data_IF_835591423212
#
_entry.id   IF_835591423212
#
_cell.length_a   1.000
_cell.length_b   1.000
_cell.length_c   1.000
_cell.angle_alpha   90.00
_cell.angle_beta   90.00
_cell.angle_gamma   90.00
#
_symmetry.space_group_name_H-M   'P 1'
#
loop_
_entity.id
_entity.type
_entity.pdbx_description
1 polymer ?
#
# COMPACT_ATOMS: atom_id res chain seq x y z
N UNK A 1 87.39 18.35 18.71
CA UNK A 1 88.37 19.91 18.89
C UNK A 1 87.63 21.01 17.88
N UNK A 2 87.32 21.95 19.10
CA UNK A 2 87.50 23.54 18.76
C UNK A 2 85.93 23.61 18.37
N UNK A 3 85.24 24.09 19.68
CA UNK A 3 84.05 25.34 19.60
C UNK A 3 84.55 26.58 19.03
N UNK A 4 83.36 26.95 18.36
CA UNK A 4 83.29 28.69 17.46
C UNK A 4 82.05 28.99 17.92
N UNK A 5 81.74 29.95 18.76
CA UNK A 5 80.75 31.08 19.04
C UNK A 5 81.17 31.99 17.90
N UNK A 6 80.13 32.89 17.56
CA UNK A 6 80.11 34.17 17.38
C UNK A 6 78.68 34.65 16.37
N UNK A 7 77.72 35.17 16.96
CA UNK A 7 77.58 36.32 16.96
C UNK A 7 77.34 37.35 15.73
N UNK A 8 76.39 38.00 15.23
CA UNK A 8 75.23 39.16 15.94
C UNK A 8 74.62 39.86 14.43
N UNK A 9 73.27 39.80 15.01
CA UNK A 9 72.51 41.15 14.55
C UNK A 9 72.85 41.56 13.00
N UNK A 10 71.87 41.49 12.39
CA UNK A 10 71.45 42.74 11.39
C UNK A 10 69.48 42.64 11.47
N UNK A 11 68.99 43.86 11.97
CA UNK A 11 67.94 43.85 12.13
C UNK A 11 67.42 44.79 11.10
N UNK A 12 65.93 44.45 10.29
CA UNK A 12 65.01 44.85 9.75
C UNK A 12 63.84 44.65 9.90
N UNK A 13 63.09 46.14 10.82
CA UNK A 13 62.06 46.15 10.73
C UNK A 13 60.94 46.60 10.01
N UNK A 14 60.03 46.22 9.56
CA UNK A 14 58.59 46.56 9.06
C UNK A 14 57.17 45.90 9.30
N UNK A 15 56.29 46.73 9.63
CA UNK A 15 54.85 46.73 9.36
C UNK A 15 54.35 45.64 10.69
N UNK A 16 53.97 46.46 11.42
CA UNK A 16 52.86 45.77 12.53
C UNK A 16 51.27 45.97 11.72
N UNK A 17 50.28 45.20 12.04
CA UNK A 17 48.76 45.04 12.20
C UNK A 17 47.75 44.20 10.96
N UNK A 18 47.67 42.97 11.18
CA UNK A 18 46.68 42.18 11.11
C UNK A 18 46.52 41.17 11.90
N UNK A 19 45.40 41.16 13.35
CA UNK A 19 45.09 40.05 13.99
C UNK A 19 43.79 39.67 12.64
N UNK A 20 43.87 38.16 13.69
CA UNK A 20 42.38 37.32 13.49
C UNK A 20 42.52 36.03 13.00
N UNK A 21 42.57 35.01 13.18
CA UNK A 21 42.19 33.67 13.54
C UNK A 21 42.35 32.95 12.01
N UNK A 22 43.04 31.52 12.80
CA UNK A 22 43.14 29.98 12.02
C UNK A 22 41.64 29.69 12.44
N UNK A 23 41.12 29.30 11.33
CA UNK A 23 39.89 28.59 11.32
C UNK A 23 40.23 27.23 10.91
N UNK A 24 39.31 26.32 11.66
CA UNK A 24 39.74 24.91 11.08
C UNK A 24 38.18 24.46 9.89
N UNK A 25 38.98 24.69 8.48
CA UNK A 25 37.59 24.24 7.41
C UNK A 25 37.23 22.83 8.49
N UNK A 26 36.04 22.92 8.97
CA UNK A 26 34.97 22.09 9.23
C UNK A 26 34.22 21.87 8.46
N UNK A 27 34.70 20.73 6.90
CA UNK A 27 33.68 20.09 6.51
C UNK A 27 32.91 19.17 7.04
N UNK A 28 31.94 20.04 7.10
CA UNK A 28 30.38 19.37 7.74
C UNK A 28 29.67 18.62 6.38
N UNK A 29 30.16 17.07 6.12
CA UNK A 29 29.58 16.66 5.43
C UNK A 29 27.75 16.86 5.60
N UNK A 30 27.24 17.52 4.52
CA UNK A 30 26.12 18.03 4.59
C UNK A 30 25.15 16.53 4.14
N UNK A 31 24.97 15.56 5.47
CA UNK A 31 24.09 14.69 5.16
C UNK A 31 22.67 15.23 4.73
N UNK A 32 22.26 15.57 3.89
CA UNK A 32 21.04 16.01 3.47
C UNK A 32 19.85 14.59 4.04
N UNK A 33 19.52 15.37 5.02
CA UNK A 33 18.79 14.45 5.60
C UNK A 33 17.34 14.23 5.08
N UNK A 34 16.75 14.23 3.68
CA UNK A 34 15.61 13.45 3.34
C UNK A 34 15.29 12.86 3.58
N UNK A 35 14.25 12.79 4.57
CA UNK A 35 13.27 11.77 5.43
C UNK A 35 12.67 10.92 4.26
N UNK A 36 12.95 10.05 3.89
CA UNK A 36 12.49 8.92 3.20
C UNK A 36 10.97 8.59 3.43
N UNK A 37 9.98 8.78 2.49
CA UNK A 37 8.92 9.31 2.77
C UNK A 37 8.12 7.93 2.42
N UNK A 38 7.49 6.88 3.05
CA UNK A 38 6.77 5.93 3.62
C UNK A 38 5.49 6.02 3.56
N UNK A 39 4.86 4.97 3.16
CA UNK A 39 3.22 4.48 3.46
C UNK A 39 2.93 4.98 5.03
N UNK A 40 2.23 5.91 5.44
CA UNK A 40 1.70 6.01 6.86
C UNK A 40 0.47 7.03 6.54
N UNK A 41 -0.56 7.15 7.81
CA UNK A 41 -1.82 7.46 7.80
C UNK A 41 -1.80 8.93 6.80
N UNK A 42 -2.64 9.56 5.85
CA UNK A 42 -3.04 10.16 5.14
C UNK A 42 -2.55 10.54 4.15
N UNK A 43 -1.35 9.74 3.65
CA UNK A 43 -0.47 9.21 2.09
C UNK A 43 -1.59 9.22 1.53
N UNK A 44 -1.61 9.60 -0.07
CA UNK A 44 -1.95 9.44 -1.10
C UNK A 44 -0.94 8.03 -1.44
N UNK A 45 -1.41 6.84 -1.67
CA UNK A 45 -0.05 5.59 -2.00
C UNK A 45 -0.79 4.93 -4.01
N UNK A 46 0.57 5.40 -4.38
CA UNK A 46 0.22 4.26 -5.95
C UNK A 46 0.77 3.37 -5.94
N UNK A 47 0.04 2.17 -6.45
CA UNK A 47 0.87 0.83 -6.26
C UNK A 47 0.29 -0.24 -7.57
N UNK A 48 1.32 -0.47 -7.55
CA UNK A 48 0.95 -2.20 -9.09
C UNK A 48 0.63 -3.22 -7.81
N UNK A 49 -0.17 -3.93 -8.28
CA UNK A 49 -0.55 -5.50 -7.34
C UNK A 49 -1.00 -6.43 -8.16
N UNK A 50 -0.73 -7.71 -7.95
CA UNK A 50 -1.50 -8.97 -8.16
C UNK A 50 -1.96 -9.78 -7.20
N UNK A 51 -3.53 -10.05 -7.52
CA UNK A 51 -4.35 -10.66 -6.35
C UNK A 51 -4.12 -12.04 -6.84
N UNK A 52 -3.97 -13.56 -5.71
CA UNK A 52 -4.13 -14.66 -6.13
C UNK A 52 -4.55 -15.24 -5.07
N UNK A 53 -5.38 -16.42 -5.37
CA UNK A 53 -6.06 -17.36 -4.31
C UNK A 53 -4.91 -18.33 -3.98
N UNK A 54 -4.05 -18.41 -4.91
CA UNK A 54 -3.01 -19.63 -4.49
C UNK A 54 -2.04 -19.27 -5.64
N UNK A 55 -0.57 -19.95 -5.60
CA UNK A 55 0.37 -19.75 -6.32
C UNK A 55 -0.26 -19.57 -7.72
N UNK A 56 -1.09 -20.21 -8.58
CA UNK A 56 -1.55 -20.74 -10.35
C UNK A 56 -2.60 -19.69 -10.71
N UNK A 57 -3.57 -19.44 -9.61
CA UNK A 57 -4.84 -18.80 -9.66
C UNK A 57 -4.71 -16.82 -9.44
N UNK A 58 -4.06 -16.38 -10.44
CA UNK A 58 -4.35 -14.85 -10.88
C UNK A 58 -6.02 -14.59 -10.67
N UNK A 59 -6.12 -13.51 -9.82
CA UNK A 59 -7.96 -12.95 -10.02
C UNK A 59 -7.27 -11.59 -10.65
N UNK A 60 -7.05 -10.94 -10.50
CA UNK A 60 -7.02 -9.53 -10.56
C UNK A 60 -5.24 -8.97 -10.51
N UNK A 61 -4.90 -8.04 -11.77
CA UNK A 61 -3.87 -7.31 -11.87
C UNK A 61 -3.39 -6.10 -12.40
N UNK A 62 -3.10 -5.02 -11.90
CA UNK A 62 -2.93 -4.02 -12.47
C UNK A 62 -1.69 -3.56 -13.20
N UNK A 63 -0.38 -4.52 -13.47
CA UNK A 63 0.62 -4.75 -13.49
C UNK A 63 0.28 -4.52 -15.17
N UNK A 64 1.71 -3.57 -15.32
CA UNK A 64 1.33 -2.84 -16.83
C UNK A 64 0.11 -1.89 -17.41
N UNK A 65 -0.93 -1.54 -16.40
CA UNK A 65 -1.87 -0.95 -16.64
C UNK A 65 -1.95 0.15 -15.86
N UNK A 66 -3.24 0.67 -15.65
CA UNK A 66 -3.37 2.55 -14.60
C UNK A 66 -2.95 2.05 -13.31
N UNK A 67 -2.23 2.73 -12.06
CA UNK A 67 -1.87 2.20 -11.13
C UNK A 67 -2.81 2.33 -10.45
N UNK A 68 -3.36 1.57 -9.36
CA UNK A 68 -4.20 1.70 -8.08
C UNK A 68 -3.84 2.58 -7.55
N UNK A 69 -4.60 3.63 -7.02
CA UNK A 69 -4.11 4.72 -6.11
C UNK A 69 -5.53 5.00 -4.38
N UNK A 70 -5.07 4.98 -3.12
CA UNK A 70 -5.82 5.11 -2.67
C UNK A 70 -5.14 6.55 -1.66
N UNK A 71 -5.81 6.41 -0.08
CA UNK A 71 -5.83 7.06 0.99
C UNK A 71 -5.51 6.19 2.01
N UNK A 72 -4.09 6.14 2.72
CA UNK A 72 -3.98 5.27 3.66
C UNK A 72 -4.39 5.51 4.86
N UNK A 73 -5.11 4.92 5.29
CA UNK A 73 -5.85 5.14 6.53
C UNK A 73 -7.11 5.56 6.08
N UNK A 74 -8.06 5.48 5.27
CA UNK A 74 -9.17 6.13 4.86
C UNK A 74 -10.36 4.94 4.55
N UNK A 75 -9.88 3.20 5.13
CA UNK A 75 -10.12 2.15 4.74
C UNK A 75 -11.21 1.71 3.16
N UNK A 76 -9.98 2.72 2.06
CA UNK A 76 -10.55 2.17 0.90
C UNK A 76 -10.23 0.80 0.51
N UNK A 77 -9.09 0.22 1.10
CA UNK A 77 -8.79 -1.35 0.93
C UNK A 77 -8.81 -2.34 1.81
N UNK A 78 -8.51 -3.32 1.85
CA UNK A 78 -8.86 -4.65 3.01
C UNK A 78 -7.75 -4.36 3.96
N UNK A 79 -8.20 -3.96 5.18
CA UNK A 79 -7.38 -3.84 6.25
C UNK A 79 -6.37 -4.82 6.35
N UNK A 80 -5.90 -5.71 5.99
CA UNK A 80 -4.74 -6.41 6.15
C UNK A 80 -4.54 -6.24 5.39
N UNK A 81 -4.10 -6.23 4.00
CA UNK A 81 -3.46 -5.19 2.71
C UNK A 81 -3.08 -3.81 3.12
N UNK A 82 -3.98 -3.11 3.85
CA UNK A 82 -3.55 -1.23 4.41
C UNK A 82 -2.54 -1.22 5.58
N UNK A 83 -2.95 -2.25 6.47
CA UNK A 83 -1.49 -2.51 7.16
C UNK A 83 -0.19 -3.03 7.43
N UNK A 84 -0.40 -4.01 6.15
CA UNK A 84 0.69 -4.95 5.66
C UNK A 84 1.72 -3.83 4.75
N UNK A 85 1.26 -2.56 4.03
CA UNK A 85 1.76 -1.92 3.22
C UNK A 85 2.46 -0.66 4.27
N UNK A 86 1.85 -0.23 5.60
CA UNK A 86 2.09 0.40 6.43
C UNK A 86 4.30 0.53 6.21
N UNK A 87 4.29 1.92 6.71
CA UNK A 87 6.14 1.89 6.47
C UNK A 87 6.87 1.57 5.09
N UNK A 88 5.91 1.05 4.27
CA UNK A 88 6.95 0.96 2.71
C UNK A 88 7.27 2.02 1.95
N UNK A 89 8.48 2.01 1.51
CA UNK A 89 8.97 3.10 0.55
C UNK A 89 8.52 3.15 -0.80
N UNK A 90 8.40 3.61 -1.72
CA UNK A 90 8.41 3.91 -3.01
C UNK A 90 9.85 2.64 -3.68
N UNK A 91 9.37 1.78 -4.58
CA UNK A 91 10.17 0.96 -5.60
C UNK A 91 9.97 -0.27 -4.89
N UNK A 92 9.64 -0.18 -3.14
CA UNK A 92 9.56 -1.59 -2.35
C UNK A 92 8.54 -2.58 -3.00
N UNK A 93 8.76 -4.14 -2.79
CA UNK A 93 7.65 -4.89 -2.89
C UNK A 93 7.87 -5.68 -2.10
N UNK A 94 6.62 -6.12 -2.12
CA UNK A 94 6.11 -7.11 -0.90
C UNK A 94 5.00 -8.15 -1.48
N UNK A 95 5.02 -9.79 -0.65
CA UNK A 95 4.07 -10.60 -1.08
C UNK A 95 3.51 -10.84 0.63
N UNK A 96 2.53 -10.13 0.28
CA UNK A 96 1.13 -10.28 1.09
C UNK A 96 0.30 -11.12 1.40
N UNK A 97 0.16 -12.15 2.35
CA UNK A 97 -1.21 -13.11 2.59
C UNK A 97 -2.30 -12.18 3.52
N UNK A 98 -3.17 -12.74 3.17
CA UNK A 98 -4.28 -11.69 4.03
C UNK A 98 -5.62 -12.65 4.30
N UNK A 99 -5.47 -13.24 5.67
CA UNK A 99 -6.74 -14.07 6.31
C UNK A 99 -8.27 -13.39 5.63
N UNK A 100 -9.37 -14.20 5.48
CA UNK A 100 -10.47 -14.22 5.24
C UNK A 100 -11.01 -12.83 6.51
N UNK A 101 -10.56 -13.03 7.38
CA UNK A 101 -11.32 -11.83 8.35
C UNK A 101 -10.70 -10.43 8.43
N UNK A 102 -9.10 -10.41 7.75
CA UNK A 102 -8.79 -8.86 7.51
C UNK A 102 -8.83 -8.84 5.80
N UNK A 103 -9.47 -9.34 4.94
CA UNK A 103 -10.50 -9.23 3.30
C UNK A 103 -11.56 -9.00 3.62
N UNK A 104 -12.73 -9.73 3.07
CA UNK A 104 -13.30 -10.01 2.75
C UNK A 104 -14.84 -10.77 4.07
N UNK A 105 -14.41 -11.22 4.90
CA UNK A 105 -15.00 -11.77 5.83
C UNK A 105 -14.71 -13.23 5.87
N UNK A 106 -15.24 -14.02 6.71
CA UNK A 106 -15.72 -15.48 6.16
C UNK A 106 -16.75 -15.71 5.63
N UNK A 107 -17.15 -16.90 4.72
CA UNK A 107 -18.29 -17.09 4.19
C UNK A 107 -19.36 -17.11 5.04
N UNK A 108 -20.48 -16.40 5.74
CA UNK A 108 -21.79 -16.52 5.78
C UNK A 108 -22.68 -17.26 5.53
N UNK A 109 -22.70 -18.55 6.13
CA UNK A 109 -23.97 -19.51 6.03
C UNK A 109 -25.29 -19.10 5.97
N UNK A 110 -25.60 -18.05 6.46
CA UNK A 110 -27.19 -17.41 6.66
C UNK A 110 -27.52 -16.37 4.99
N UNK A 111 -25.93 -15.81 4.78
CA UNK A 111 -26.03 -15.05 3.70
C UNK A 111 -25.96 -16.09 2.17
N UNK A 112 -26.53 -17.24 2.45
CA UNK A 112 -27.13 -18.39 1.19
C UNK A 112 -28.37 -18.68 1.89
N UNK A 113 -29.19 -18.09 0.66
CA UNK A 113 -30.49 -18.39 0.22
C UNK A 113 -31.42 -18.80 -0.67
N UNK A 114 -32.14 -19.92 -0.44
CA UNK A 114 -33.20 -20.39 -1.59
C UNK A 114 -34.26 -19.84 -1.73
N UNK A 115 -34.19 -18.93 -2.91
CA UNK A 115 -35.82 -18.62 -3.47
C UNK A 115 -36.40 -19.06 -4.83
N UNK A 116 -37.44 -19.18 -4.51
CA UNK A 116 -38.50 -19.68 -5.60
C UNK A 116 -37.84 -19.34 -6.80
N UNK A 117 -37.86 -19.80 -8.16
CA UNK A 117 -37.87 -19.53 -9.24
C UNK A 117 -39.02 -18.81 -9.48
N UNK A 118 -39.76 -18.30 -9.48
CA UNK A 118 -40.76 -17.27 -9.78
C UNK A 118 -40.49 -15.85 -9.03
N UNK A 119 -39.80 -15.98 -8.28
CA UNK A 119 -38.78 -14.62 -8.13
C UNK A 119 -37.54 -14.30 -8.50
N UNK A 120 -37.29 -14.93 -9.30
CA UNK A 120 -35.56 -15.08 -9.93
C UNK A 120 -35.74 -14.93 -11.42
N UNK A 121 -35.09 -14.34 -11.96
CA UNK A 121 -35.04 -14.06 -13.60
C UNK A 121 -35.16 -15.04 -14.00
N UNK A 122 -35.80 -15.76 -14.83
CA UNK A 122 -35.35 -17.08 -15.93
C UNK A 122 -34.26 -17.27 -16.27
N UNK A 123 -33.04 -16.14 -16.98
CA UNK A 123 -32.24 -16.21 -17.56
C UNK A 123 -30.75 -16.65 -16.37
N UNK A 124 -30.94 -16.56 -14.79
CA UNK A 124 -30.38 -16.61 -14.21
C UNK A 124 -30.46 -17.97 -13.70
N UNK A 125 -31.29 -19.16 -14.01
CA UNK A 125 -31.40 -20.35 -13.74
C UNK A 125 -30.55 -21.17 -13.93
N UNK A 126 -28.71 -21.18 -13.69
CA UNK A 126 -27.63 -21.44 -13.69
C UNK A 126 -26.90 -21.08 -12.82
N UNK A 127 -26.32 -22.41 -12.55
CA UNK A 127 -25.21 -21.95 -11.60
C UNK A 127 -24.12 -21.29 -12.07
N UNK A 128 -23.42 -19.66 -10.96
CA UNK A 128 -22.42 -18.83 -11.57
C UNK A 128 -23.34 -17.49 -11.89
N UNK A 129 -24.84 -17.50 -12.65
CA UNK A 129 -25.43 -16.59 -12.63
C UNK A 129 -25.19 -15.73 -12.08
N UNK A 130 -24.89 -14.37 -12.24
CA UNK A 130 -25.22 -13.09 -11.06
C UNK A 130 -26.11 -12.50 -10.95
N UNK A 131 -26.42 -11.89 -10.33
CA UNK A 131 -27.87 -11.14 -10.03
C UNK A 131 -27.52 -9.43 -9.65
N UNK A 132 -28.68 -8.81 -9.84
CA UNK A 132 -28.56 -7.54 -8.77
C UNK A 132 -29.93 -7.63 -8.34
N UNK A 133 -29.89 -7.52 -6.71
CA UNK A 133 -31.03 -7.77 -5.60
C UNK A 133 -30.93 -6.25 -5.46
N UNK A 134 -32.84 -5.91 -4.59
CA UNK A 134 -32.22 -5.18 -3.74
C UNK A 134 -32.03 -5.17 -1.87
N UNK A 135 -31.27 -4.85 -1.38
CA UNK A 135 -31.36 -5.85 -0.02
C UNK A 135 -33.13 -4.55 0.72
N UNK A 136 -32.79 -4.99 2.42
CA UNK A 136 -33.57 -4.32 3.18
C UNK A 136 -33.91 -2.97 3.06
N UNK A 137 -32.65 -2.61 3.03
CA UNK A 137 -32.34 -1.17 3.37
C UNK A 137 -32.12 -0.18 1.47
N UNK A 138 -32.25 -1.12 0.77
CA UNK A 138 -32.28 -0.29 -0.60
C UNK A 138 -30.81 0.05 -1.20
N UNK A 139 -30.07 -0.88 -0.67
CA UNK A 139 -28.95 -1.18 -1.02
C UNK A 139 -28.72 -2.06 -2.18
N UNK A 140 -28.14 -2.09 -3.60
CA UNK A 140 -27.74 -2.77 -4.27
C UNK A 140 -26.48 -4.11 -3.91
N UNK A 141 -27.36 -5.63 -3.67
CA UNK A 141 -26.58 -6.70 -3.26
C UNK A 141 -26.59 -7.51 -4.84
N UNK A 142 -25.10 -8.39 -5.08
CA UNK A 142 -25.01 -8.98 -6.22
C UNK A 142 -24.79 -10.46 -5.60
N UNK A 143 -25.81 -11.37 -5.79
CA UNK A 143 -25.94 -12.44 -5.52
C UNK A 143 -25.36 -13.35 -6.43
N UNK A 144 -24.93 -14.75 -6.16
CA UNK A 144 -24.97 -15.14 -7.64
C UNK A 144 -25.56 -16.98 -7.31
N UNK A 145 -25.76 -17.55 -8.08
CA UNK A 145 -26.50 -18.68 -8.34
C UNK A 145 -25.62 -19.71 -7.94
N UNK A 146 -25.87 -20.73 -6.98
CA UNK A 146 -24.35 -21.88 -6.05
C UNK A 146 -25.14 -22.73 -6.34
N UNK A 147 -26.44 -22.87 -6.63
CA UNK A 147 -27.45 -24.20 -6.80
C UNK A 147 -29.03 -24.11 -8.05
N UNK A 148 -29.40 -24.75 -8.86
CA UNK A 148 -30.30 -24.69 -9.19
C UNK A 148 -31.77 -26.13 -8.69
N UNK A 149 -32.21 -26.34 -7.99
CA UNK A 149 -33.41 -27.16 -8.00
C UNK A 149 -34.22 -27.05 -8.93
N UNK A 150 -35.08 -28.02 -8.67
CA UNK A 150 -36.57 -28.07 -9.11
C UNK A 150 -37.58 -27.01 -9.13
N UNK A 151 -38.30 -26.42 -8.10
CA UNK A 151 -39.02 -24.79 -7.85
C UNK A 151 -38.03 -23.99 -7.16
N UNK A 152 -36.71 -24.16 -7.36
CA UNK A 152 -35.69 -22.77 -6.07
C UNK A 152 -34.55 -23.14 -7.00
N UNK A 153 -33.89 -21.74 -6.24
CA UNK A 153 -32.55 -21.54 -6.55
C UNK A 153 -31.89 -21.30 -5.26
N UNK A 154 -30.94 -21.54 -4.97
CA UNK A 154 -29.93 -21.28 -4.24
C UNK A 154 -29.47 -19.79 -4.80
N UNK A 155 -28.86 -18.99 -4.09
CA UNK A 155 -28.58 -17.57 -4.26
C UNK A 155 -27.08 -17.32 -2.85
N UNK A 156 -26.24 -17.41 -3.30
CA UNK A 156 -25.56 -16.86 -1.97
C UNK A 156 -24.78 -15.30 -2.18
N UNK A 157 -25.09 -14.50 -1.19
CA UNK A 157 -25.12 -12.93 -1.10
C UNK A 157 -23.37 -12.52 -0.23
N UNK A 158 -22.92 -13.56 -0.20
CA UNK A 158 -21.56 -13.23 0.38
C UNK A 158 -20.88 -12.85 -0.92
N UNK A 159 -19.70 -11.61 -0.66
CA UNK A 159 -18.78 -11.46 -1.43
C UNK A 159 -17.99 -12.50 -2.15
N UNK A 160 -17.57 -12.70 -3.41
CA UNK A 160 -16.80 -13.84 -3.90
C UNK A 160 -15.88 -14.13 -3.47
N UNK A 161 -15.24 -13.52 -2.85
CA UNK A 161 -14.03 -13.70 -2.27
C UNK A 161 -14.07 -14.11 -0.54
N UNK A 162 -15.01 -14.08 -0.07
CA UNK A 162 -15.83 -14.55 1.13
C UNK A 162 -15.02 -15.90 1.58
N UNK A 163 -14.38 -15.89 3.01
CA UNK A 163 -13.58 -17.05 3.01
C UNK A 163 -12.19 -17.33 2.71
N UNK A 164 -11.88 -16.93 1.75
CA UNK A 164 -10.70 -16.89 0.86
C UNK A 164 -9.67 -16.05 1.56
N UNK A 165 -8.12 -16.91 1.39
CA UNK A 165 -6.88 -16.28 1.67
C UNK A 165 -6.34 -15.67 0.49
N UNK A 166 -5.91 -14.41 0.63
CA UNK A 166 -5.68 -13.55 -0.56
C UNK A 166 -4.30 -13.71 -0.32
N UNK A 167 -3.90 -13.38 -1.91
CA UNK A 167 -2.04 -13.23 -2.26
C UNK A 167 -1.90 -12.40 -2.83
N UNK A 168 -1.36 -11.24 -2.86
CA UNK A 168 -0.85 -9.84 -2.91
C UNK A 168 0.81 -9.70 -3.19
N UNK A 169 0.90 -9.88 -4.33
CA UNK A 169 2.06 -9.46 -4.80
C UNK A 169 2.02 -8.01 -4.87
N UNK A 170 2.77 -6.79 -4.21
CA UNK A 170 2.62 -5.51 -4.25
C UNK A 170 3.87 -4.57 -5.13
N UNK A 171 4.01 -3.70 -5.35
CA UNK A 171 4.89 -3.16 -5.49
C UNK A 171 4.58 -1.31 -5.44
N UNK A 172 4.99 -0.43 -4.51
CA UNK A 172 5.36 0.76 -4.06
C UNK A 172 5.61 1.87 -5.44
N UNK A 173 4.68 2.32 -5.83
CA UNK A 173 5.14 3.26 -7.49
C UNK A 173 5.00 4.58 -6.94
N UNK A 174 5.01 4.96 -5.85
CA UNK A 174 4.26 6.75 -5.38
C UNK A 174 3.98 6.92 -4.20
N UNK A 175 4.44 7.84 -3.53
CA UNK A 175 3.63 8.39 -2.58
C UNK A 175 3.59 10.21 -2.49
N UNK A 176 2.15 10.38 -2.02
CA UNK A 176 1.91 11.96 -1.94
C UNK A 176 1.65 12.19 -0.45
N UNK A 177 2.25 13.44 -0.06
CA UNK A 177 1.98 13.75 1.41
C UNK A 177 0.73 14.37 0.63
N UNK A 178 -0.38 14.23 1.71
CA UNK A 178 -1.65 15.04 1.88
C UNK A 178 -1.44 17.11 1.38
N UNK A 179 -2.20 17.07 -0.25
CA UNK A 179 -1.84 18.41 0.17
C UNK A 179 -2.73 19.62 1.33
N UNK A 180 -1.85 19.71 2.42
CA UNK A 180 -2.56 20.27 3.52
C UNK A 180 -4.07 20.80 3.19
N UNK A 181 -5.17 20.03 3.51
CA UNK A 181 -6.62 21.29 3.19
C UNK A 181 -6.23 22.32 4.48
N UNK A 182 -6.13 23.57 3.63
CA UNK A 182 -5.80 24.71 3.83
C UNK A 182 -7.03 25.44 4.43
#
# INVERSE_FOLDING_TARGET
MIVRLYTLRCVCLVALLGTMVNAPVLHAETTNGASKIVVSKGKHVSLEYTLKLNEKDVVESNVGGEPMTYVHGAEEIVPGLEKALEGMAVGEKKHIAVKPADAYGEVDQKAIQEVKKNLVPEHAWKVGAELEARGPEGQSLFPHVTEVKEDSVVLDFNHPLAGKTLYFDVKILEIRADAKAK
#
